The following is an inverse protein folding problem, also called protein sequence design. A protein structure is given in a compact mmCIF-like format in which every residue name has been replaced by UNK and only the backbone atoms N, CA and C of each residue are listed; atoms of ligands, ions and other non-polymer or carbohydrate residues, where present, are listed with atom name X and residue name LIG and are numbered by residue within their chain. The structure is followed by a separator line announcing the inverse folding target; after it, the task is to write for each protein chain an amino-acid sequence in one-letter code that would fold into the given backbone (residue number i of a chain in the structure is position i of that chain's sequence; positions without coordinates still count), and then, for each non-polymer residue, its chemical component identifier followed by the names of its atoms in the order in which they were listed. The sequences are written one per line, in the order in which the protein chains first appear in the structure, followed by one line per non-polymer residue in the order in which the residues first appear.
data_IF_241557649836
#
_entry.id   IF_241557649836
#
_cell.length_a   1.000
_cell.length_b   1.000
_cell.length_c   1.000
_cell.angle_alpha   90.00
_cell.angle_beta   90.00
_cell.angle_gamma   90.00
#
_symmetry.space_group_name_H-M   'P 1'
#
loop_
_entity.id
_entity.type
_entity.pdbx_description
1 polymer ?
#
# COMPACT_ATOMS: atom_id res chain seq x y z
N UNK A 1 -72.46 15.78 -39.14
CA UNK A 1 -72.15 16.22 -37.79
C UNK A 1 -70.61 15.68 -36.83
N UNK A 2 -69.98 16.37 -36.53
CA UNK A 2 -68.46 15.61 -36.25
C UNK A 2 -68.56 15.35 -34.65
N UNK A 3 -68.76 14.28 -33.86
CA UNK A 3 -68.73 14.09 -32.48
C UNK A 3 -67.64 14.87 -32.21
N UNK A 4 -67.08 15.99 -31.27
CA UNK A 4 -65.58 16.14 -30.50
C UNK A 4 -65.77 15.27 -29.30
N UNK A 5 -64.72 14.65 -28.79
CA UNK A 5 -64.54 13.73 -28.08
C UNK A 5 -63.34 14.65 -27.11
N UNK A 6 -64.29 14.76 -26.17
CA UNK A 6 -63.61 15.68 -24.64
C UNK A 6 -62.38 15.02 -24.27
N UNK A 7 -61.08 15.33 -24.68
CA UNK A 7 -59.60 14.22 -23.76
C UNK A 7 -59.97 14.69 -22.50
N UNK A 8 -60.14 13.55 -21.72
CA UNK A 8 -59.97 14.08 -20.31
C UNK A 8 -58.41 14.26 -19.97
N UNK A 9 -58.36 15.52 -19.05
CA UNK A 9 -56.91 16.53 -18.84
C UNK A 9 -56.75 15.22 -17.40
N UNK A 10 -55.59 14.45 -17.42
CA UNK A 10 -54.98 13.93 -16.44
C UNK A 10 -54.22 15.04 -15.56
N UNK A 11 -55.16 15.46 -14.45
CA UNK A 11 -54.11 16.77 -13.40
C UNK A 11 -52.74 15.50 -13.10
N UNK A 12 -51.75 16.19 -13.28
CA UNK A 12 -50.45 15.94 -13.00
C UNK A 12 -50.51 16.45 -11.40
N UNK A 13 -50.53 15.16 -10.39
CA UNK A 13 -50.47 15.98 -8.76
C UNK A 13 -48.55 17.06 -8.95
N UNK A 14 -48.11 18.08 -8.63
CA UNK A 14 -46.97 18.55 -8.58
C UNK A 14 -46.26 18.11 -7.20
N UNK A 15 -45.19 18.14 -6.97
CA UNK A 15 -44.32 17.92 -6.11
C UNK A 15 -44.86 19.38 -4.89
N UNK A 16 -44.80 18.87 -3.69
CA UNK A 16 -44.47 20.19 -2.66
C UNK A 16 -43.14 20.47 -2.35
N UNK A 17 -43.06 21.64 -2.01
CA UNK A 17 -41.55 21.72 -1.76
C UNK A 17 -41.00 21.42 -0.55
N UNK A 18 -41.82 21.06 0.30
CA UNK A 18 -41.55 20.55 1.60
C UNK A 18 -41.12 19.02 1.56
N UNK A 19 -41.90 18.28 0.45
CA UNK A 19 -41.89 16.87 0.19
C UNK A 19 -40.17 16.64 0.02
N UNK A 20 -40.04 17.79 -1.52
CA UNK A 20 -38.44 17.67 -1.79
C UNK A 20 -37.23 18.11 -0.69
N UNK A 21 -37.79 18.75 0.25
CA UNK A 21 -36.59 19.51 0.98
C UNK A 21 -36.55 18.33 2.06
N UNK A 22 -37.49 17.76 2.91
CA UNK A 22 -37.63 16.36 3.60
C UNK A 22 -36.41 15.15 3.18
N UNK A 23 -36.68 15.41 1.59
CA UNK A 23 -35.74 13.60 1.02
C UNK A 23 -34.03 13.91 0.38
N UNK A 24 -34.06 15.57 0.55
CA UNK A 24 -32.61 16.05 0.65
C UNK A 24 -32.05 16.17 1.21
N UNK A 25 -32.66 16.49 2.59
CA UNK A 25 -32.27 16.61 4.10
C UNK A 25 -31.61 14.71 4.61
N UNK A 26 -32.90 13.75 4.17
CA UNK A 26 -32.78 12.05 4.70
C UNK A 26 -31.63 12.04 3.52
N UNK A 27 -31.45 12.19 2.18
CA UNK A 27 -30.19 11.89 1.59
C UNK A 27 -28.44 12.82 2.31
N UNK A 28 -28.63 13.68 2.73
CA UNK A 28 -27.58 14.53 2.94
C UNK A 28 -27.15 13.58 4.89
N UNK A 29 -27.90 13.38 5.23
CA UNK A 29 -27.77 12.47 6.51
C UNK A 29 -27.11 11.51 6.62
N UNK A 30 -27.59 10.28 5.52
CA UNK A 30 -27.32 8.60 4.71
C UNK A 30 -26.24 9.20 4.46
N UNK A 31 -25.66 10.31 3.54
CA UNK A 31 -24.12 10.17 2.78
C UNK A 31 -23.12 10.50 3.58
N UNK A 32 -23.67 11.59 4.90
CA UNK A 32 -22.45 11.68 5.87
C UNK A 32 -21.58 10.20 6.40
N UNK A 33 -22.81 9.56 6.64
CA UNK A 33 -22.39 8.29 7.17
C UNK A 33 -22.09 7.70 6.26
N UNK A 34 -21.67 7.71 4.98
CA UNK A 34 -21.03 6.36 4.03
C UNK A 34 -20.12 6.86 3.55
N UNK A 35 -20.11 8.04 3.03
CA UNK A 35 -18.70 8.75 3.34
C UNK A 35 -17.25 8.39 4.45
N UNK A 36 -17.75 8.53 5.73
CA UNK A 36 -16.49 8.26 6.27
C UNK A 36 -16.41 6.99 6.66
N UNK A 37 -17.19 6.11 6.74
CA UNK A 37 -16.98 4.45 6.54
C UNK A 37 -16.26 3.97 5.34
N UNK A 38 -16.56 4.56 4.35
CA UNK A 38 -16.09 4.43 2.99
C UNK A 38 -14.37 4.68 3.18
N UNK A 39 -13.99 6.10 3.36
CA UNK A 39 -12.87 6.33 3.46
C UNK A 39 -12.02 5.12 4.32
N UNK A 40 -12.79 4.92 5.87
CA UNK A 40 -11.54 3.40 6.54
C UNK A 40 -11.53 2.59 5.47
N UNK A 41 -12.41 2.28 5.07
CA UNK A 41 -12.94 0.81 3.83
C UNK A 41 -11.38 1.01 2.58
N UNK A 42 -11.25 2.45 2.31
CA UNK A 42 -10.14 2.20 1.62
C UNK A 42 -8.54 2.10 2.08
N UNK A 43 -8.48 2.64 3.28
CA UNK A 43 -7.43 2.65 3.74
C UNK A 43 -7.08 1.23 4.29
N UNK A 44 -7.86 0.65 4.89
CA UNK A 44 -7.67 -0.83 4.88
C UNK A 44 -7.51 -1.61 3.74
N UNK A 45 -8.19 -1.40 2.53
CA UNK A 45 -7.67 -1.85 1.32
C UNK A 45 -6.23 -2.04 0.71
N UNK A 46 -6.06 -0.38 1.06
CA UNK A 46 -4.69 0.07 0.95
C UNK A 46 -3.01 -0.87 1.82
N UNK A 47 -3.85 -0.95 2.65
CA UNK A 47 -2.77 -1.77 3.71
C UNK A 47 -2.92 -2.97 3.39
N UNK A 48 -3.62 -3.87 3.10
CA UNK A 48 -3.96 -5.34 2.82
C UNK A 48 -2.57 -5.37 1.66
N UNK A 49 -3.22 -4.04 0.41
CA UNK A 49 -2.32 -4.64 -0.89
C UNK A 49 -0.73 -4.33 -0.33
N UNK A 50 -0.29 -3.34 0.50
CA UNK A 50 1.21 -3.17 0.74
C UNK A 50 1.40 -4.66 1.27
N UNK A 51 0.58 -5.09 2.58
CA UNK A 51 0.99 -6.94 3.29
C UNK A 51 1.29 -7.73 1.69
N UNK A 52 0.09 -7.77 0.42
CA UNK A 52 0.54 -8.49 0.15
C UNK A 52 1.73 -8.59 -1.33
N UNK A 53 1.60 -6.57 -1.21
CA UNK A 53 3.12 -6.67 -1.87
C UNK A 53 4.30 -7.26 -1.60
N UNK A 54 4.66 -6.94 -0.15
CA UNK A 54 5.77 -6.89 0.52
C UNK A 54 5.68 -8.38 0.84
N UNK A 55 4.83 -9.32 0.85
CA UNK A 55 5.01 -11.08 0.78
C UNK A 55 5.59 -11.76 -0.40
N UNK A 56 4.85 -10.90 -2.00
CA UNK A 56 5.50 -11.07 -3.34
C UNK A 56 6.61 -10.89 -3.73
N UNK A 57 7.25 -9.81 -2.95
CA UNK A 57 8.62 -9.43 -2.93
C UNK A 57 9.53 -10.17 -1.96
N UNK A 58 9.26 -10.84 -0.67
CA UNK A 58 9.83 -11.47 -0.02
C UNK A 58 10.17 -13.04 -0.71
N UNK A 59 8.58 -13.53 -1.17
CA UNK A 59 9.12 -15.14 -2.09
C UNK A 59 9.89 -14.60 -3.59
N UNK A 60 9.74 -13.14 -4.04
CA UNK A 60 10.84 -13.26 -5.05
C UNK A 60 12.05 -12.89 -4.59
N UNK A 61 12.54 -12.47 -3.46
CA UNK A 61 13.72 -12.23 -2.89
C UNK A 61 14.31 -13.68 -2.76
N UNK A 62 13.49 -14.54 -2.08
CA UNK A 62 13.94 -15.99 -2.04
C UNK A 62 14.44 -16.63 -3.27
N UNK A 63 13.63 -16.59 -3.97
CA UNK A 63 13.71 -17.13 -5.29
C UNK A 63 14.71 -16.58 -6.18
N UNK A 64 15.57 -15.40 -6.09
CA UNK A 64 16.51 -14.44 -6.32
C UNK A 64 17.88 -15.25 -5.91
N UNK A 65 17.41 -15.27 -4.39
CA UNK A 65 18.49 -15.78 -3.51
C UNK A 65 19.18 -17.31 -3.79
N UNK A 66 18.02 -18.20 -4.17
CA UNK A 66 18.48 -19.52 -4.82
C UNK A 66 18.83 -20.08 -6.06
N UNK A 67 18.56 -19.12 -7.25
CA UNK A 67 19.09 -18.58 -8.66
C UNK A 67 20.54 -18.43 -8.45
N UNK A 68 20.85 -17.90 -7.27
CA UNK A 68 22.40 -17.19 -7.30
C UNK A 68 23.30 -18.68 -6.94
N UNK A 69 24.53 -18.87 -8.49
CA UNK A 69 25.45 -19.60 -7.75
C UNK A 69 26.68 -19.27 -6.81
N UNK A 70 26.61 -18.00 -5.77
CA UNK A 70 26.66 -18.10 -4.91
C UNK A 70 25.91 -17.44 -4.05
N UNK A 71 24.35 -17.95 -3.54
CA UNK A 71 23.55 -17.52 -3.08
C UNK A 71 23.85 -15.91 -1.98
N UNK A 72 23.34 -14.95 -2.58
CA UNK A 72 23.39 -13.75 -1.70
C UNK A 72 21.79 -13.02 -2.66
N UNK A 73 21.43 -12.13 -1.59
CA UNK A 73 20.38 -11.08 -2.03
C UNK A 73 20.95 -10.16 -2.04
N UNK A 74 20.02 -9.04 -2.83
CA UNK A 74 20.24 -8.02 -3.93
C UNK A 74 20.83 -6.88 -3.32
N UNK A 75 21.97 -6.40 -4.03
CA UNK A 75 22.63 -4.76 -3.49
C UNK A 75 21.31 -4.00 -2.73
N UNK A 76 21.33 -3.10 -2.18
CA UNK A 76 20.38 -2.38 -1.55
C UNK A 76 20.92 -1.02 -2.30
N UNK A 77 20.16 -0.04 -3.18
CA UNK A 77 20.57 1.06 -3.60
C UNK A 77 19.84 2.41 -2.91
N UNK A 78 20.52 3.62 -2.99
CA UNK A 78 19.55 4.16 -1.97
C UNK A 78 18.40 5.65 -2.63
N UNK A 79 18.23 4.62 -3.77
CA UNK A 79 17.30 5.33 -5.10
C UNK A 79 16.10 5.05 -4.99
N UNK A 80 15.36 5.50 -4.77
CA UNK A 80 13.97 5.06 -5.26
C UNK A 80 13.13 6.80 -6.00
N UNK A 81 12.97 6.37 -7.16
CA UNK A 81 12.19 6.66 -8.15
C UNK A 81 11.24 6.37 -9.27
N UNK A 82 10.82 7.02 -9.92
CA UNK A 82 9.84 6.34 -10.59
C UNK A 82 10.17 4.88 -11.66
N UNK A 83 11.72 4.86 -11.13
CA UNK A 83 12.46 3.73 -12.21
C UNK A 83 13.25 2.69 -11.23
N UNK A 84 13.66 3.36 -10.06
CA UNK A 84 14.18 2.66 -9.23
C UNK A 84 13.87 2.54 -8.30
N UNK A 85 13.94 1.34 -7.46
CA UNK A 85 12.61 0.77 -6.06
C UNK A 85 14.19 -0.23 -5.02
N UNK A 86 15.19 0.72 -4.82
CA UNK A 86 16.16 0.45 -3.69
C UNK A 86 17.22 -0.35 -4.23
N UNK A 87 17.03 -0.85 -6.16
CA UNK A 87 17.97 -2.14 -6.01
C UNK A 87 16.94 -3.68 -6.36
N UNK A 88 15.87 -3.10 -6.24
CA UNK A 88 15.02 -4.17 -6.84
C UNK A 88 14.51 -4.77 -7.98
N UNK A 89 15.20 -3.97 -8.75
CA UNK A 89 14.53 -4.00 -10.05
C UNK A 89 15.73 -5.40 -11.00
N UNK A 90 16.60 -5.74 -9.63
CA UNK A 90 17.63 -7.27 -10.58
C UNK A 90 16.21 -7.98 -10.32
N UNK A 91 15.13 -8.13 -9.80
CA UNK A 91 14.49 -9.32 -9.53
C UNK A 91 13.69 -9.37 -10.83
N UNK A 92 13.01 -8.23 -11.40
CA UNK A 92 12.40 -8.35 -12.31
C UNK A 92 13.51 -8.56 -13.74
N UNK A 93 14.94 -8.03 -13.82
CA UNK A 93 15.53 -8.57 -14.81
C UNK A 93 16.10 -10.05 -14.60
N UNK A 94 16.21 -10.24 -13.56
CA UNK A 94 16.35 -12.11 -13.08
C UNK A 94 14.96 -12.96 -13.17
N UNK A 95 14.06 -12.22 -13.50
CA UNK A 95 12.56 -13.31 -14.24
C UNK A 95 11.67 -13.77 -12.87
N UNK A 96 12.16 -13.13 -11.77
CA UNK A 96 11.67 -13.44 -9.96
C UNK A 96 10.07 -13.10 -10.08
N UNK A 97 10.17 -11.54 -10.74
CA UNK A 97 8.55 -10.87 -10.62
C UNK A 97 8.86 -9.91 -12.40
N UNK A 98 7.17 -9.44 -12.64
CA UNK A 98 7.26 -9.16 -13.61
C UNK A 98 7.61 -7.59 -13.51
N UNK A 99 6.82 -7.08 -12.52
CA UNK A 99 7.47 -5.76 -11.97
C UNK A 99 7.70 -5.45 -10.26
N UNK A 100 8.48 -4.23 -9.84
CA UNK A 100 8.54 -4.29 -8.91
C UNK A 100 7.35 -3.34 -8.30
N UNK A 101 7.10 -3.91 -7.40
CA UNK A 101 5.01 -3.24 -6.69
C UNK A 101 5.34 -1.99 -6.26
N UNK A 102 4.53 -0.91 -6.21
CA UNK A 102 4.69 0.42 -5.60
C UNK A 102 3.34 0.77 -4.56
N UNK A 103 3.81 1.71 -3.57
CA UNK A 103 2.65 1.86 -2.42
C UNK A 103 1.49 2.57 -2.94
N UNK A 104 0.18 2.13 -3.00
CA UNK A 104 -0.79 2.75 -3.94
C UNK A 104 -1.44 4.16 -3.69
N UNK A 105 -0.45 4.56 -2.29
CA UNK A 105 -1.25 6.33 -1.94
C UNK A 105 0.31 7.34 -2.02
N UNK A 106 1.24 6.54 -2.60
CA UNK A 106 2.37 6.97 -3.05
C UNK A 106 2.66 8.66 -4.25
N UNK A 107 2.76 9.56 -3.61
CA UNK A 107 3.07 10.72 -4.26
C UNK A 107 4.46 10.02 -5.45
N UNK A 108 3.47 10.61 -7.30
CA UNK A 108 5.20 10.00 -7.95
C UNK A 108 6.40 10.22 -7.56
N UNK A 109 7.86 9.64 -7.35
CA UNK A 109 8.92 9.36 -7.09
C UNK A 109 8.76 9.05 -5.61
N UNK A 110 8.08 8.81 -4.65
CA UNK A 110 8.60 7.88 -3.82
C UNK A 110 7.50 7.12 -3.29
N UNK A 111 7.33 6.27 -3.99
CA UNK A 111 6.34 5.23 -4.03
C UNK A 111 6.71 3.95 -4.08
N UNK A 112 7.98 3.87 -2.97
CA UNK A 112 8.64 2.64 -3.31
C UNK A 112 8.51 1.52 -2.06
N UNK A 113 8.23 0.53 -2.02
CA UNK A 113 8.41 -0.02 -0.73
C UNK A 113 10.11 0.32 0.35
N UNK A 114 10.49 0.19 1.33
CA UNK A 114 11.34 0.16 1.89
C UNK A 114 12.49 -1.11 1.71
N UNK A 115 13.69 -1.12 1.40
CA UNK A 115 14.41 -2.31 0.89
C UNK A 115 16.00 -2.02 1.55
N UNK A 116 16.47 -2.96 2.31
CA UNK A 116 17.53 -3.21 2.63
C UNK A 116 18.68 -4.49 3.17
N UNK A 117 19.66 -4.68 2.46
CA UNK A 117 20.38 -6.03 2.66
C UNK A 117 21.67 -5.77 3.29
N UNK A 118 22.71 -6.70 3.79
CA UNK A 118 23.39 -6.20 4.95
C UNK A 118 24.51 -5.92 4.12
N UNK A 119 25.68 -4.94 4.71
CA UNK A 119 26.41 -4.47 3.60
C UNK A 119 27.96 -5.12 3.34
N UNK A 120 27.81 -6.04 3.70
CA UNK A 120 29.08 -7.54 3.61
C UNK A 120 28.55 -8.46 2.84
N UNK A 121 29.47 -8.66 1.06
CA UNK A 121 29.12 -9.88 0.57
C UNK A 121 29.58 -11.30 1.46
N UNK A 122 29.44 -12.12 1.08
CA UNK A 122 27.66 -12.22 0.49
C UNK A 122 26.66 -11.71 1.67
N UNK A 123 25.60 -10.96 0.68
CA UNK A 123 24.56 -10.26 1.60
C UNK A 123 23.31 -11.59 2.29
N UNK A 124 23.53 -12.20 3.27
CA UNK A 124 22.49 -13.29 3.92
C UNK A 124 21.23 -12.98 4.56
N UNK A 125 21.08 -11.54 4.67
CA UNK A 125 20.09 -10.77 5.72
C UNK A 125 19.75 -9.80 4.66
N UNK A 126 18.39 -9.51 4.74
CA UNK A 126 17.77 -8.23 4.42
C UNK A 126 16.65 -7.79 5.01
N UNK A 127 16.66 -6.62 5.12
CA UNK A 127 15.14 -5.94 5.81
C UNK A 127 14.03 -5.61 4.91
N UNK A 128 12.90 -5.47 4.61
CA UNK A 128 11.70 -5.28 3.61
C UNK A 128 10.88 -5.02 4.35
N UNK A 129 10.38 -3.73 4.35
CA UNK A 129 8.72 -3.21 4.85
C UNK A 129 7.92 -2.25 4.28
N UNK A 130 7.00 -1.85 4.54
CA UNK A 130 5.86 -1.01 4.05
C UNK A 130 5.55 -0.18 5.40
N UNK A 131 5.15 0.95 5.19
CA UNK A 131 4.43 1.73 6.22
C UNK A 131 2.98 1.85 5.93
N UNK A 132 1.84 1.11 6.93
CA UNK A 132 0.72 1.45 7.11
C UNK A 132 -0.04 2.26 7.36
N UNK A 133 -1.31 2.67 6.68
CA UNK A 133 -2.11 4.01 7.12
C UNK A 133 -2.72 4.11 8.96
N UNK A 134 -2.94 2.16 9.24
CA UNK A 134 -3.73 1.69 10.47
C UNK A 134 -2.95 1.52 11.36
N UNK A 135 -2.48 2.11 12.17
CA UNK A 135 -1.47 2.22 13.30
C UNK A 135 -1.63 0.89 14.04
N UNK A 136 -3.23 0.65 13.76
CA UNK A 136 -3.29 -0.77 15.08
C UNK A 136 -4.19 -1.80 14.09
N UNK A 137 -2.70 -2.02 13.01
CA UNK A 137 -3.39 -2.89 12.05
C UNK A 137 -2.86 -4.66 12.82
N UNK A 138 -3.61 -5.38 13.00
CA UNK A 138 -3.01 -6.35 13.42
C UNK A 138 -1.98 -7.13 13.15
N UNK A 139 -1.63 -7.56 12.10
CA UNK A 139 -0.58 -7.83 11.01
C UNK A 139 0.90 -6.98 12.13
N UNK A 140 0.80 -5.64 12.70
CA UNK A 140 2.27 -5.06 13.29
C UNK A 140 2.27 -5.93 14.60
N UNK A 141 1.57 -6.77 14.97
CA UNK A 141 1.73 -7.55 16.08
C UNK A 141 2.14 -9.37 15.58
N UNK A 142 2.99 -9.52 15.01
CA UNK A 142 3.57 -10.12 13.96
C UNK A 142 4.98 -9.85 13.28
N UNK A 143 5.51 -8.55 12.96
CA UNK A 143 6.18 -8.44 12.25
C UNK A 143 7.26 -8.47 12.85
N UNK A 144 8.76 -7.95 12.13
CA UNK A 144 9.93 -8.09 13.30
C UNK A 144 10.11 -7.21 14.35
N UNK A 145 9.76 -6.01 14.07
CA UNK A 145 10.47 -4.85 14.42
C UNK A 145 11.82 -4.56 14.51
N UNK A 146 12.49 -4.62 13.52
CA UNK A 146 13.64 -4.42 13.15
C UNK A 146 13.84 -2.81 13.60
N UNK A 147 14.99 -2.50 14.03
CA UNK A 147 15.50 -0.62 13.29
C UNK A 147 17.07 -0.73 13.22
N UNK A 148 17.24 0.00 13.01
CA UNK A 148 19.16 0.61 12.27
C UNK A 148 19.72 0.09 13.73
N UNK A 149 19.59 -0.12 14.78
CA UNK A 149 20.17 0.12 15.86
C UNK A 149 20.37 -1.21 16.62
N UNK A 150 19.59 -2.36 15.56
CA UNK A 150 19.35 -3.72 16.27
C UNK A 150 20.87 -4.24 15.82
N UNK A 151 21.61 -5.29 17.08
CA UNK A 151 22.81 -6.20 16.58
C UNK A 151 22.24 -7.30 16.33
N UNK A 152 20.84 -7.32 15.89
CA UNK A 152 20.87 -9.13 15.62
C UNK A 152 21.27 -8.81 13.79
N UNK A 153 21.71 -10.24 13.81
CA UNK A 153 21.99 -10.15 12.66
C UNK A 153 21.02 -10.60 11.54
N UNK A 154 19.75 -10.81 11.69
CA UNK A 154 18.88 -11.28 10.85
C UNK A 154 17.87 -9.85 10.62
N UNK A 155 18.59 -8.54 11.54
CA UNK A 155 17.84 -6.94 11.16
C UNK A 155 19.07 -6.99 10.60
N UNK A 156 18.81 -6.80 9.21
CA UNK A 156 20.50 -5.95 8.02
C UNK A 156 20.59 -4.75 8.35
N UNK A 157 21.70 -4.01 9.57
CA UNK A 157 21.94 -3.34 9.96
C UNK A 157 22.67 -2.43 8.51
N UNK A 158 21.47 -1.89 8.23
CA UNK A 158 21.63 -0.77 7.33
C UNK A 158 21.53 0.42 8.31
N UNK A 159 22.31 1.34 8.39
CA UNK A 159 22.56 2.78 8.42
C UNK A 159 22.24 3.89 7.57
N UNK A 160 21.36 3.44 6.80
CA UNK A 160 21.19 4.67 5.60
C UNK A 160 19.93 4.33 4.41
N UNK A 161 18.85 3.70 4.26
CA UNK A 161 18.55 3.51 3.49
C UNK A 161 16.12 3.85 3.58
N UNK A 162 16.19 4.81 3.91
CA UNK A 162 14.73 5.47 3.52
C UNK A 162 14.74 6.53 2.37
N UNK A 163 13.64 7.07 2.08
CA UNK A 163 13.70 8.30 1.33
C UNK A 163 14.57 9.29 1.87
N UNK A 164 15.34 9.89 1.15
CA UNK A 164 16.58 10.91 1.60
C UNK A 164 17.59 10.94 2.76
N UNK A 165 17.89 9.35 2.81
CA UNK A 165 18.83 8.95 3.46
C UNK A 165 18.35 8.79 5.04
N UNK A 166 17.07 8.78 5.70
CA UNK A 166 16.79 8.54 6.67
C UNK A 166 16.80 6.85 7.36
N UNK A 167 17.19 6.20 8.20
CA UNK A 167 17.22 5.06 8.63
C UNK A 167 15.77 4.41 8.62
N UNK A 168 15.73 3.78 8.00
CA UNK A 168 14.16 2.31 8.04
C UNK A 168 14.48 2.20 9.43
N UNK A 169 13.44 2.18 10.19
CA UNK A 169 12.82 2.29 11.14
C UNK A 169 12.07 0.87 11.32
N UNK A 170 11.86 0.13 11.50
CA UNK A 170 10.66 -1.49 11.87
C UNK A 170 10.15 -1.12 12.69
N UNK A 171 10.63 -0.89 13.55
CA UNK A 171 9.79 -0.79 14.93
C UNK A 171 8.89 0.87 15.19
N UNK A 172 9.27 1.50 14.49
CA UNK A 172 8.28 2.67 14.28
C UNK A 172 6.53 2.47 13.90
N UNK A 173 6.12 2.72 14.59
CA UNK A 173 4.41 2.41 14.39
C UNK A 173 4.15 2.61 13.06
N UNK A 174 3.15 1.92 12.69
CA UNK A 174 2.51 1.33 11.50
C UNK A 174 3.53 0.77 10.33
N UNK A 175 5.12 0.67 10.15
CA UNK A 175 5.86 0.09 9.64
C UNK A 175 5.59 -1.52 9.66
N UNK A 176 5.37 -2.03 8.59
CA UNK A 176 5.08 -3.62 8.86
C UNK A 176 6.67 -3.90 8.20
N UNK A 177 7.43 -4.94 8.98
CA UNK A 177 8.71 -5.12 8.30
C UNK A 177 8.57 -6.32 8.12
N UNK A 178 9.49 -7.07 7.12
CA UNK A 178 9.95 -9.08 7.29
C UNK A 178 11.00 -8.35 6.86
N UNK A 179 12.04 -9.90 7.56
CA UNK A 179 13.29 -10.35 7.29
C UNK A 179 13.01 -11.82 6.48
N UNK A 180 14.64 -12.08 6.37
CA UNK A 180 14.32 -13.67 5.78
C UNK A 180 14.12 -14.64 6.65
#
# INVERSE_FOLDING_TARGET
MKKYTSKKLVRRQGFTLIELLVVIAIIGILASITVASLNVARQKSRDARRIGDIKQLQNALELYYDSQSAPEYPAATAVCDGTHAFGLEVLVTGGQISSVPHDPSALAGSNCYLYTSSSASPRKAYHLGAKLEESANPVLNYDKDCDSTDNDPMCAASTTFGPAGTPFDGAAAAVYDVVP
#
